data_IF_905509281104
#
_entry.id   IF_905509281104
#
_cell.length_a   1.000
_cell.length_b   1.000
_cell.length_c   1.000
_cell.angle_alpha   90.00
_cell.angle_beta   90.00
_cell.angle_gamma   90.00
#
_symmetry.space_group_name_H-M   'P 1'
#
loop_
_entity.id
_entity.type
_entity.pdbx_description
1 polymer ?
#
# COMPACT_ATOMS: atom_id res chain seq x y z
N UNK A 1 -3.56 -13.87 7.58
CA UNK A 1 -3.19 -13.75 8.87
C UNK A 1 -2.03 -14.59 8.81
N UNK A 2 -0.74 -14.19 9.03
CA UNK A 2 0.90 -14.67 8.48
C UNK A 2 1.87 -15.33 9.80
N UNK A 3 1.39 -14.46 10.96
CA UNK A 3 2.54 -14.79 12.28
C UNK A 3 1.22 -15.11 13.22
N UNK A 4 2.28 -16.24 14.16
CA UNK A 4 1.29 -17.03 14.78
C UNK A 4 2.01 -17.60 16.22
N UNK A 5 1.73 -17.45 17.45
CA UNK A 5 2.67 -17.80 18.48
C UNK A 5 2.36 -19.10 18.53
N UNK A 6 3.24 -20.23 19.22
CA UNK A 6 3.42 -21.34 19.39
C UNK A 6 3.07 -21.27 21.23
N UNK A 7 2.35 -21.69 21.77
CA UNK A 7 2.04 -21.78 23.57
C UNK A 7 3.05 -22.01 23.76
N UNK A 8 3.44 -23.45 23.54
CA UNK A 8 4.31 -24.79 24.04
C UNK A 8 5.53 -23.90 24.08
N UNK A 9 5.83 -23.48 22.52
CA UNK A 9 7.32 -23.35 22.68
C UNK A 9 7.94 -22.28 23.31
N UNK A 10 6.80 -21.14 23.23
CA UNK A 10 6.78 -19.25 23.54
C UNK A 10 7.36 -18.28 22.38
N UNK A 11 7.52 -19.36 20.99
CA UNK A 11 7.80 -18.41 19.74
C UNK A 11 6.80 -18.16 18.90
N UNK A 12 7.13 -17.18 18.11
CA UNK A 12 6.50 -17.45 17.04
C UNK A 12 6.72 -17.53 15.53
N UNK A 13 6.25 -18.05 14.78
CA UNK A 13 6.52 -18.67 13.37
C UNK A 13 5.70 -18.18 12.17
N UNK A 14 6.06 -18.16 11.02
CA UNK A 14 4.98 -17.71 10.11
C UNK A 14 4.33 -18.72 9.50
N UNK A 15 3.34 -18.97 9.40
CA UNK A 15 2.29 -19.83 9.20
C UNK A 15 2.21 -20.52 7.74
N UNK A 16 2.08 -19.33 6.79
CA UNK A 16 2.46 -19.90 5.54
C UNK A 16 3.19 -18.83 4.50
N UNK A 17 4.40 -19.42 4.74
CA UNK A 17 5.38 -18.23 4.12
C UNK A 17 5.68 -17.89 2.32
N UNK A 18 4.48 -18.41 1.56
CA UNK A 18 4.31 -18.44 0.54
C UNK A 18 3.09 -17.57 0.24
N UNK A 19 2.15 -17.15 1.12
CA UNK A 19 1.27 -15.98 1.44
C UNK A 19 2.20 -14.69 1.62
N UNK A 20 3.34 -14.96 2.32
CA UNK A 20 3.88 -13.70 2.46
C UNK A 20 4.74 -12.21 1.93
N UNK A 21 4.13 -11.10 2.11
CA UNK A 21 4.22 -10.12 0.63
C UNK A 21 5.83 -9.56 1.30
N UNK A 22 6.39 -10.02 2.32
CA UNK A 22 7.75 -9.65 2.51
C UNK A 22 7.41 -7.63 2.79
N UNK A 23 6.38 -7.75 3.62
CA UNK A 23 5.81 -6.04 3.52
C UNK A 23 6.88 -5.38 5.42
N UNK A 24 7.58 -6.57 5.98
CA UNK A 24 8.42 -6.16 7.02
C UNK A 24 7.73 -5.36 8.23
N UNK A 25 6.31 -5.36 8.12
CA UNK A 25 5.40 -5.04 9.39
C UNK A 25 5.72 -5.66 10.81
N UNK A 26 5.99 -7.00 10.40
CA UNK A 26 6.54 -7.90 11.71
C UNK A 26 7.97 -8.04 11.88
N UNK A 27 8.75 -7.32 11.30
CA UNK A 27 10.01 -7.23 11.41
C UNK A 27 10.18 -5.96 12.27
N UNK A 28 9.13 -4.96 11.57
CA UNK A 28 9.75 -3.54 12.50
C UNK A 28 9.20 -3.03 13.67
N UNK A 29 7.59 -4.03 14.29
CA UNK A 29 7.45 -4.17 15.47
C UNK A 29 7.28 -5.05 16.17
N UNK A 30 8.47 -6.12 15.61
CA UNK A 30 8.86 -6.97 16.69
C UNK A 30 9.96 -6.33 18.09
N UNK A 31 9.63 -6.38 19.15
CA UNK A 31 10.58 -5.46 20.47
C UNK A 31 12.14 -5.99 20.89
N UNK A 32 12.29 -7.28 20.13
CA UNK A 32 13.31 -7.92 20.87
C UNK A 32 14.11 -7.85 18.89
N UNK A 33 13.53 -7.54 17.92
CA UNK A 33 13.90 -7.73 17.02
C UNK A 33 14.57 -9.14 16.03
N UNK A 34 13.64 -10.39 16.26
CA UNK A 34 13.48 -11.51 16.75
C UNK A 34 13.24 -12.32 15.36
N UNK A 35 12.84 -11.60 14.32
CA UNK A 35 12.37 -11.82 13.32
C UNK A 35 13.09 -10.60 11.85
N UNK A 36 13.25 -11.42 10.85
CA UNK A 36 13.99 -11.16 9.53
C UNK A 36 13.53 -12.28 8.54
N UNK A 37 13.35 -11.01 7.35
CA UNK A 37 13.07 -11.58 6.10
C UNK A 37 14.20 -12.63 5.16
N UNK A 38 13.98 -13.75 4.77
CA UNK A 38 14.66 -14.68 4.11
C UNK A 38 14.13 -14.90 2.59
N UNK A 39 14.42 -13.92 1.54
CA UNK A 39 14.02 -13.90 0.38
C UNK A 39 13.60 -15.08 0.00
N UNK A 40 12.66 -14.85 -1.25
CA UNK A 40 11.92 -16.18 -1.49
C UNK A 40 12.43 -17.05 -2.22
N UNK A 41 12.41 -17.98 -2.10
CA UNK A 41 13.04 -19.23 -2.51
C UNK A 41 13.36 -19.44 -4.00
N UNK A 42 12.34 -19.50 -4.63
CA UNK A 42 11.94 -19.71 -5.71
C UNK A 42 12.94 -19.03 -7.05
N UNK A 43 13.22 -17.68 -6.73
CA UNK A 43 14.08 -16.57 -7.37
C UNK A 43 15.22 -16.46 -7.22
N UNK A 44 15.09 -15.58 -5.24
CA UNK A 44 15.95 -14.95 -4.82
C UNK A 44 17.27 -15.89 -4.24
N UNK A 45 18.86 -15.78 -4.43
CA UNK A 45 19.56 -16.38 -4.02
C UNK A 45 20.15 -16.22 -2.33
N UNK A 46 20.30 -17.44 -2.12
CA UNK A 46 20.67 -16.84 -0.19
C UNK A 46 21.96 -15.81 -0.12
N UNK A 47 22.07 -15.38 1.13
CA UNK A 47 23.14 -14.16 1.67
C UNK A 47 22.75 -13.00 1.62
N UNK A 48 21.53 -12.67 0.99
CA UNK A 48 21.16 -11.09 0.71
C UNK A 48 20.22 -11.15 2.46
N UNK A 49 19.84 -9.72 2.64
CA UNK A 49 19.16 -9.32 3.80
C UNK A 49 19.13 -7.83 3.99
N UNK A 50 17.64 -7.05 4.30
CA UNK A 50 17.62 -6.62 4.61
C UNK A 50 16.91 -5.82 5.97
N UNK A 51 17.43 -5.61 7.09
CA UNK A 51 16.90 -4.94 8.62
C UNK A 51 16.76 -3.71 8.63
N UNK A 52 15.27 -3.46 8.66
CA UNK A 52 15.24 -2.30 9.49
C UNK A 52 14.89 -1.88 11.07
N UNK A 53 15.63 -0.73 11.34
CA UNK A 53 15.49 -0.26 12.98
C UNK A 53 14.15 0.92 12.57
N UNK A 54 13.11 1.23 12.90
CA UNK A 54 12.00 1.62 12.93
C UNK A 54 11.79 2.62 14.33
N UNK A 55 12.38 3.99 14.36
CA UNK A 55 12.24 4.60 15.04
C UNK A 55 10.87 5.58 15.52
N UNK A 56 10.63 7.11 16.30
CA UNK A 56 9.15 7.20 16.20
C UNK A 56 9.28 7.86 15.14
N UNK A 57 10.42 8.63 14.40
CA UNK A 57 10.46 10.17 13.28
C UNK A 57 10.87 9.41 12.40
N UNK A 58 11.77 8.40 12.34
CA UNK A 58 12.82 7.89 11.45
C UNK A 58 12.81 6.63 10.87
N UNK A 59 13.05 5.99 10.18
CA UNK A 59 13.93 4.77 10.07
C UNK A 59 15.35 4.49 9.03
N UNK A 60 15.69 3.87 9.84
CA UNK A 60 16.91 3.22 9.29
C UNK A 60 17.07 1.92 8.76
N UNK A 61 18.05 1.69 8.01
CA UNK A 61 18.09 0.40 6.77
C UNK A 61 19.14 -0.11 6.89
N UNK A 62 19.77 -0.99 7.18
CA UNK A 62 20.75 -1.98 6.55
C UNK A 62 20.60 -3.14 5.51
N UNK A 63 21.19 -2.76 4.71
CA UNK A 63 21.26 -3.81 3.50
C UNK A 63 22.65 -4.56 3.33
N UNK A 64 22.52 -5.75 3.62
CA UNK A 64 23.46 -6.96 3.63
C UNK A 64 23.41 -7.50 1.90
N UNK A 65 24.21 -6.97 1.31
CA UNK A 65 24.72 -8.05 0.41
C UNK A 65 25.22 -9.43 0.12
N UNK A 66 24.69 -10.07 -0.57
CA UNK A 66 25.31 -11.84 -0.74
C UNK A 66 27.14 -11.75 -0.87
N UNK A 67 27.09 -10.29 -1.24
CA UNK A 67 28.93 -10.35 -1.47
C UNK A 67 29.52 -9.84 -0.25
N UNK A 68 29.08 -9.56 0.90
CA UNK A 68 29.21 -8.95 2.19
C UNK A 68 29.43 -7.46 2.19
N UNK A 69 29.32 -6.85 0.94
CA UNK A 69 29.07 -5.44 1.21
C UNK A 69 27.45 -4.85 1.96
N UNK A 70 28.07 -3.47 2.89
CA UNK A 70 26.44 -3.36 3.31
C UNK A 70 26.54 -1.84 2.90
N UNK A 71 25.49 -1.56 2.64
CA UNK A 71 24.60 -0.03 2.69
C UNK A 71 24.01 0.33 3.72
N UNK A 72 24.17 1.40 4.32
CA UNK A 72 23.02 2.43 5.24
C UNK A 72 22.41 3.30 4.89
N UNK A 73 21.21 3.33 5.33
CA UNK A 73 20.40 4.36 4.84
C UNK A 73 19.21 4.89 5.94
N UNK A 74 19.45 6.39 5.87
CA UNK A 74 18.67 6.69 6.66
C UNK A 74 17.35 7.79 6.50
N UNK A 75 15.83 7.65 6.52
CA UNK A 75 14.70 8.05 5.76
C UNK A 75 13.82 8.81 7.41
N UNK A 76 13.40 9.87 7.41
CA UNK A 76 12.62 10.42 7.86
C UNK A 76 11.16 10.17 7.86
N UNK A 77 10.20 9.60 8.44
CA UNK A 77 9.22 9.02 8.21
C UNK A 77 7.95 9.56 8.80
N UNK A 78 7.83 10.73 9.47
CA UNK A 78 6.81 11.16 10.09
C UNK A 78 7.66 12.84 10.60
N UNK A 79 6.59 12.95 10.61
CA UNK A 79 6.92 15.69 11.01
C UNK A 79 6.16 15.78 12.29
N UNK A 80 5.17 15.07 12.65
CA UNK A 80 4.81 14.83 13.74
C UNK A 80 4.68 14.19 15.06
N UNK A 81 4.39 14.57 16.35
CA UNK A 81 4.28 13.07 17.17
C UNK A 81 3.46 12.22 16.58
N UNK A 82 3.69 11.05 17.72
CA UNK A 82 2.49 9.59 17.43
C UNK A 82 1.38 9.95 18.27
N UNK A 83 0.48 9.82 17.63
CA UNK A 83 -0.74 10.21 18.37
C UNK A 83 -1.50 11.88 18.60
N UNK A 84 -0.61 12.24 17.78
CA UNK A 84 -1.03 13.51 18.11
C UNK A 84 -1.80 14.23 16.91
N UNK A 85 -2.38 13.43 16.38
CA UNK A 85 -3.30 14.34 15.04
C UNK A 85 -5.01 14.51 15.57
N UNK A 86 -4.97 15.73 15.41
CA UNK A 86 -6.68 16.20 15.76
C UNK A 86 -7.60 15.83 14.66
N UNK A 87 -8.30 15.08 14.55
CA UNK A 87 -9.14 14.85 13.08
C UNK A 87 -10.16 16.37 12.61
N UNK A 88 -10.83 16.62 13.81
CA UNK A 88 -11.71 17.57 13.32
C UNK A 88 -11.11 19.25 14.28
N UNK A 89 -9.79 19.36 14.81
CA UNK A 89 -9.36 20.64 14.98
C UNK A 89 -9.48 21.69 14.24
N UNK A 90 -9.76 22.53 14.58
CA UNK A 90 -10.22 23.78 13.65
C UNK A 90 -10.74 23.68 12.14
N UNK A 91 -11.53 22.47 12.02
CA UNK A 91 -12.28 22.43 10.59
C UNK A 91 -13.59 22.58 11.07
N UNK A 92 -14.11 22.78 9.81
CA UNK A 92 -15.86 23.17 9.99
C UNK A 92 -16.46 21.84 9.97
N UNK A 93 -17.70 22.36 10.84
CA UNK A 93 -18.91 21.23 11.33
C UNK A 93 -19.31 20.56 10.13
N UNK A 94 -20.09 19.22 9.94
CA UNK A 94 -20.24 18.74 9.10
C UNK A 94 -22.14 19.29 8.66
N UNK A 95 -22.14 19.63 7.31
CA UNK A 95 -23.32 20.28 6.17
C UNK A 95 -24.35 19.66 5.66
N UNK A 96 -24.44 19.75 4.45
CA UNK A 96 -25.86 18.97 3.94
C UNK A 96 -25.23 17.88 3.58
N UNK A 97 -25.98 16.43 3.84
CA UNK A 97 -25.89 15.30 3.82
C UNK A 97 -25.97 14.74 1.87
N UNK A 98 -26.99 15.98 1.44
CA UNK A 98 -27.60 15.42 0.31
C UNK A 98 -26.55 16.31 -1.42
N UNK A 99 -25.54 16.70 -0.66
CA UNK A 99 -24.75 17.69 -1.56
C UNK A 99 -23.43 16.71 -1.63
N UNK A 100 -22.76 16.25 -2.73
CA UNK A 100 -21.57 15.65 -3.12
C UNK A 100 -20.01 16.47 -2.11
N UNK A 101 -20.25 17.53 -1.47
CA UNK A 101 -19.14 18.08 -0.77
C UNK A 101 -18.33 17.45 0.52
N UNK A 102 -17.29 16.87 0.56
CA UNK A 102 -16.41 16.44 2.16
C UNK A 102 -16.69 17.65 2.98
N UNK A 103 -16.57 17.11 4.53
CA UNK A 103 -16.86 18.05 5.23
C UNK A 103 -15.68 19.15 5.49
N UNK A 104 -14.74 18.99 4.56
CA UNK A 104 -13.70 20.61 4.63
C UNK A 104 -14.08 21.00 3.52
N UNK A 105 -14.21 20.25 2.47
CA UNK A 105 -14.99 21.12 1.04
C UNK A 105 -15.41 21.99 1.07
N UNK A 106 -15.43 23.40 0.36
CA UNK A 106 -16.34 24.42 0.33
C UNK A 106 -16.92 24.38 -1.28
N UNK A 107 -18.18 24.85 -2.18
CA UNK A 107 -18.58 24.85 -3.20
C UNK A 107 -17.44 25.05 -4.23
N UNK A 108 -16.53 26.27 -4.32
CA UNK A 108 -15.25 26.55 -5.04
C UNK A 108 -14.24 25.02 -4.98
N UNK A 109 -14.54 23.97 -4.16
CA UNK A 109 -13.63 23.05 -4.48
C UNK A 109 -13.71 22.27 -5.29
N UNK A 110 -14.95 21.56 -5.42
CA UNK A 110 -15.92 20.92 -6.78
C UNK A 110 -15.96 21.47 -7.67
N UNK A 111 -14.70 21.47 -8.86
CA UNK A 111 -14.63 21.98 -10.10
C UNK A 111 -15.72 21.24 -11.18
N UNK A 112 -16.66 21.26 -11.61
CA UNK A 112 -17.39 20.60 -12.75
C UNK A 112 -16.34 21.22 -14.51
N UNK A 113 -16.69 19.59 -14.91
CA UNK A 113 -15.99 19.26 -15.96
C UNK A 113 -16.56 20.74 -16.83
N UNK A 114 -15.78 21.62 -17.63
CA UNK A 114 -16.20 22.47 -18.60
C UNK A 114 -17.08 22.03 -19.45
N UNK A 115 -16.78 20.61 -20.12
CA UNK A 115 -17.81 19.60 -21.40
C UNK A 115 -18.15 18.50 -20.75
N UNK A 116 -18.98 17.87 -20.03
CA UNK A 116 -18.73 16.53 -19.65
C UNK A 116 -19.85 16.42 -21.27
N UNK A 117 -19.38 15.33 -22.02
CA UNK A 117 -19.58 15.15 -23.55
C UNK A 117 -20.29 13.60 -23.53
N UNK A 118 -20.60 13.21 -22.52
CA UNK A 118 -21.26 12.44 -22.06
C UNK A 118 -21.56 11.28 -23.32
N UNK A 119 -20.61 11.28 -23.55
CA UNK A 119 -20.60 9.82 -25.16
C UNK A 119 -20.81 8.80 -24.74
N UNK A 120 -22.04 7.99 -24.80
CA UNK A 120 -21.87 6.38 -24.79
C UNK A 120 -21.52 5.71 -25.99
N UNK A 121 -20.41 4.72 -25.77
CA UNK A 121 -20.01 3.74 -26.72
C UNK A 121 -20.58 3.10 -27.39
N UNK A 122 -21.19 2.51 -28.13
CA UNK A 122 -21.92 1.43 -28.39
C UNK A 122 -20.98 -0.01 -29.33
N UNK A 123 -20.70 -0.94 -28.60
CA UNK A 123 -19.98 -1.61 -29.32
C UNK A 123 -20.38 -2.89 -29.52
N UNK A 124 -20.06 -3.15 -30.53
CA UNK A 124 -20.99 -4.40 -31.22
C UNK A 124 -20.64 -5.48 -30.93
N UNK A 125 -20.83 -6.59 -31.46
CA UNK A 125 -20.61 -8.05 -30.76
C UNK A 125 -18.97 -8.54 -31.14
N UNK A 126 -18.17 -8.24 -30.07
CA UNK A 126 -16.64 -8.13 -30.24
C UNK A 126 -15.95 -9.45 -31.25
N UNK A 127 -16.78 -10.66 -31.64
CA UNK A 127 -16.60 -11.77 -32.16
C UNK A 127 -16.79 -11.67 -33.46
N UNK A 128 -17.76 -10.87 -34.03
CA UNK A 128 -18.25 -10.36 -35.51
C UNK A 128 -16.99 -8.97 -36.12
N UNK A 129 -16.07 -9.67 -36.89
CA UNK A 129 -15.57 -8.97 -37.69
C UNK A 129 -15.96 -8.73 -38.88
N UNK A 130 -17.07 -9.50 -39.40
CA UNK A 130 -17.13 -9.86 -41.05
C UNK A 130 -18.67 -9.82 -41.13
N UNK A 131 -19.04 -8.42 -42.10
CA UNK A 131 -21.19 -7.90 -42.32
C UNK A 131 -21.40 -8.07 -43.41
N UNK A 132 -22.40 -9.12 -43.40
CA UNK A 132 -22.90 -9.18 -45.19
C UNK A 132 -23.76 -8.60 -45.66
N UNK A 133 -24.26 -6.80 -45.02
CA UNK A 133 -25.11 -6.25 -45.69
C UNK A 133 -24.24 -5.58 -46.56
N UNK A 134 -25.11 -5.01 -47.88
CA UNK A 134 -24.86 -3.97 -48.66
C UNK A 134 -24.35 -2.43 -47.61
N UNK A 135 -25.01 -2.07 -46.80
CA UNK A 135 -24.83 -1.20 -46.12
C UNK A 135 -23.87 -0.99 -44.72
N UNK A 136 -23.29 0.11 -44.33
CA UNK A 136 -22.29 0.15 -42.90
C UNK A 136 -23.09 -0.50 -41.74
N UNK A 137 -22.37 -1.81 -41.43
CA UNK A 137 -22.43 -2.12 -39.95
C UNK A 137 -21.54 -1.74 -38.70
N UNK A 138 -22.68 -1.18 -38.08
CA UNK A 138 -22.44 -0.41 -36.74
C UNK A 138 -22.30 -1.79 -35.91
#
# INVERSE_FOLDING_TARGET
DLMILDPDDMKAYNQEPDACWECYSCVKICPQGAIEARPYADFAPMGGTSIPMRSAEDIMWTVKFRSGAVKRFKFPIRTTPEGSIDCFGGKPEPANLDDELLFTETSACLTTPENAIMKKFELAESDKSQCWLDAVCD
#
